data_IF_676522274512
#
_entry.id   IF_676522274512
#
_cell.length_a   1.000
_cell.length_b   1.000
_cell.length_c   1.000
_cell.angle_alpha   90.00
_cell.angle_beta   90.00
_cell.angle_gamma   90.00
#
_symmetry.space_group_name_H-M   'P 1'
#
loop_
_entity.id
_entity.type
_entity.pdbx_description
1 polymer ?
#
# COMPACT_ATOMS: atom_id res chain seq x y z
N UNK A 1 16.47 -20.74 2.89
CA UNK A 1 16.42 -19.06 3.92
C UNK A 1 15.04 -18.76 2.68
N UNK A 2 14.06 -18.07 4.02
CA UNK A 2 12.70 -18.39 4.19
C UNK A 2 12.87 -16.94 2.78
N UNK A 3 11.88 -17.57 1.33
CA UNK A 3 11.54 -16.91 0.48
C UNK A 3 10.39 -16.20 0.87
N UNK A 4 10.55 -15.30 1.70
CA UNK A 4 9.98 -14.20 2.39
C UNK A 4 8.90 -12.80 1.17
N UNK A 5 7.72 -13.11 0.54
CA UNK A 5 7.64 -11.82 -0.40
C UNK A 5 7.16 -11.05 0.13
N UNK A 6 8.17 -9.79 0.00
CA UNK A 6 7.82 -8.65 0.34
C UNK A 6 6.74 -7.90 -0.61
N UNK A 7 5.74 -7.40 0.31
CA UNK A 7 4.50 -6.55 -0.52
C UNK A 7 4.64 -4.82 -0.02
N UNK A 8 3.38 -4.39 -0.48
CA UNK A 8 2.95 -3.25 -0.06
C UNK A 8 2.84 -2.92 1.30
N UNK A 9 2.63 -3.65 2.16
CA UNK A 9 2.62 -3.19 3.64
C UNK A 9 4.17 -2.95 4.35
N UNK A 10 5.25 -3.20 3.79
CA UNK A 10 6.48 -3.51 3.71
C UNK A 10 7.15 -2.32 3.68
N UNK A 11 6.64 -1.37 2.77
CA UNK A 11 7.03 -0.04 1.68
C UNK A 11 6.99 1.00 2.66
N UNK A 12 6.00 1.32 3.58
CA UNK A 12 6.09 2.47 4.66
C UNK A 12 5.88 2.20 5.47
N UNK A 13 5.95 0.58 6.20
CA UNK A 13 6.53 0.01 7.61
C UNK A 13 8.65 0.14 7.18
N UNK A 14 9.08 0.17 6.00
CA UNK A 14 10.61 0.29 6.03
C UNK A 14 10.45 2.32 5.81
N UNK A 15 9.89 2.67 5.05
CA UNK A 15 10.14 4.21 4.50
C UNK A 15 9.70 4.83 6.46
N UNK A 16 9.07 4.61 7.21
CA UNK A 16 8.50 4.96 8.36
C UNK A 16 9.54 4.88 9.12
N UNK A 17 9.91 3.80 9.47
CA UNK A 17 11.29 3.12 10.27
C UNK A 17 12.55 3.76 9.80
N UNK A 18 12.81 4.37 8.36
CA UNK A 18 14.41 5.15 8.32
C UNK A 18 13.64 6.61 9.16
N UNK A 19 12.68 6.74 9.00
CA UNK A 19 12.12 8.34 9.87
C UNK A 19 12.45 7.84 11.09
N UNK A 20 12.44 6.81 11.82
CA UNK A 20 12.36 6.86 13.47
C UNK A 20 11.12 7.52 13.85
N UNK A 21 10.08 6.51 13.46
CA UNK A 21 8.64 6.11 13.73
C UNK A 21 8.83 4.80 14.39
N UNK A 22 7.89 4.86 15.88
CA UNK A 22 8.23 3.56 16.67
C UNK A 22 7.32 2.58 16.12
N UNK A 23 7.37 1.36 16.79
CA UNK A 23 6.84 0.11 15.84
C UNK A 23 6.98 -0.27 14.54
N UNK A 24 7.66 0.26 13.95
CA UNK A 24 7.59 0.12 12.17
C UNK A 24 8.88 -0.76 12.27
N UNK A 25 9.52 -1.69 11.09
CA UNK A 25 10.29 -2.00 10.30
C UNK A 25 10.76 -2.22 9.46
N UNK A 26 12.02 -2.06 8.99
CA UNK A 26 13.07 -1.93 7.91
C UNK A 26 12.78 -3.24 7.65
N UNK A 27 11.65 -3.96 6.74
CA UNK A 27 12.08 -5.03 5.36
C UNK A 27 13.12 -4.93 4.32
N UNK A 28 12.50 -3.98 3.88
CA UNK A 28 13.38 -3.30 2.38
C UNK A 28 15.02 -2.82 2.93
N UNK A 29 15.26 -2.89 4.16
CA UNK A 29 17.02 -2.75 4.25
C UNK A 29 17.04 -0.90 3.85
N UNK A 30 15.96 0.19 4.01
CA UNK A 30 16.55 1.26 3.50
C UNK A 30 17.32 2.09 4.46
N UNK A 31 17.35 1.47 5.48
CA UNK A 31 18.33 2.12 6.36
C UNK A 31 17.85 3.66 6.94
N UNK A 32 18.64 4.60 7.53
CA UNK A 32 17.80 5.84 7.88
C UNK A 32 18.23 6.54 7.10
N UNK A 33 17.00 7.31 7.06
CA UNK A 33 17.03 8.86 6.28
C UNK A 33 17.40 9.92 6.73
N UNK A 34 18.36 10.57 5.74
CA UNK A 34 19.04 11.74 6.35
C UNK A 34 18.52 12.86 5.88
N UNK A 35 17.34 12.95 5.23
CA UNK A 35 16.27 13.66 4.74
C UNK A 35 15.15 13.16 4.58
N UNK A 36 14.35 13.82 3.59
CA UNK A 36 13.13 13.86 3.15
C UNK A 36 12.89 12.46 2.28
N UNK A 37 11.87 11.95 2.58
CA UNK A 37 11.67 10.31 1.71
C UNK A 37 10.39 10.71 1.15
N UNK A 38 10.26 10.37 0.19
CA UNK A 38 9.39 10.66 -1.53
C UNK A 38 8.79 9.23 -1.76
N UNK A 39 7.61 9.22 -1.78
CA UNK A 39 6.97 8.01 -2.23
C UNK A 39 6.19 8.28 -3.59
N UNK A 40 6.40 7.86 -4.46
CA UNK A 40 6.13 7.71 -5.82
C UNK A 40 4.96 6.41 -5.64
N UNK A 41 3.84 7.18 -5.73
CA UNK A 41 2.80 5.60 -5.94
C UNK A 41 1.91 6.14 -7.87
N UNK A 42 2.44 4.78 -8.65
CA UNK A 42 1.89 4.98 -9.92
C UNK A 42 0.72 3.62 -9.93
N UNK A 43 -0.18 3.70 -10.16
CA UNK A 43 -1.46 3.10 -10.19
C UNK A 43 -1.65 2.37 -11.50
N UNK A 44 -1.91 1.01 -10.89
CA UNK A 44 -1.96 0.12 -12.12
C UNK A 44 -0.23 -0.81 -12.85
N UNK A 45 0.76 0.14 -12.39
CA UNK A 45 1.82 -0.61 -13.05
C UNK A 45 2.54 -1.37 -11.88
N UNK A 46 2.45 -2.97 -12.93
CA UNK A 46 3.12 -4.22 -12.67
C UNK A 46 4.31 -4.42 -13.50
N UNK A 47 5.06 -5.15 -12.39
CA UNK A 47 6.82 -5.34 -13.37
C UNK A 47 6.44 -5.47 -14.83
N UNK A 48 5.45 -6.59 -15.32
CA UNK A 48 5.28 -7.00 -16.61
C UNK A 48 5.28 -5.70 -17.32
N UNK A 49 4.70 -4.39 -16.93
CA UNK A 49 4.77 -3.37 -18.12
C UNK A 49 6.53 -2.75 -18.13
N UNK A 50 6.89 -2.57 -17.01
CA UNK A 50 8.35 -2.45 -17.00
C UNK A 50 9.49 -3.26 -17.74
N UNK A 51 8.95 -4.43 -17.85
CA UNK A 51 9.80 -5.64 -18.68
C UNK A 51 9.58 -5.59 -19.76
N UNK A 52 8.46 -5.12 -19.95
CA UNK A 52 7.87 -4.81 -21.92
C UNK A 52 8.46 -3.53 -22.10
N UNK A 53 8.51 -2.81 -21.75
CA UNK A 53 8.24 -1.33 -21.90
C UNK A 53 9.54 -0.43 -21.27
N UNK A 54 9.74 -0.97 -20.18
CA UNK A 54 11.43 0.32 -19.85
C UNK A 54 12.35 0.44 -20.78
N UNK A 55 12.75 0.02 -21.46
CA UNK A 55 14.06 0.35 -22.42
C UNK A 55 13.83 1.25 -23.29
N UNK A 56 12.18 1.86 -23.43
CA UNK A 56 12.03 3.22 -23.81
C UNK A 56 11.85 4.26 -23.34
N UNK A 57 12.47 4.19 -21.78
CA UNK A 57 12.23 5.21 -20.51
C UNK A 57 13.68 5.39 -20.41
N UNK A 58 14.55 6.59 -20.56
CA UNK A 58 16.02 6.20 -20.11
C UNK A 58 16.01 6.48 -18.55
N UNK A 59 14.96 6.78 -17.64
CA UNK A 59 14.94 6.64 -16.22
C UNK A 59 15.05 5.82 -15.93
N UNK A 60 14.20 4.67 -16.39
CA UNK A 60 15.11 3.01 -15.71
C UNK A 60 16.30 2.67 -15.48
N UNK A 61 17.30 3.43 -16.23
CA UNK A 61 19.08 3.17 -16.38
C UNK A 61 19.17 4.29 -15.27
N UNK A 62 18.60 5.20 -15.02
CA UNK A 62 19.04 5.97 -13.59
C UNK A 62 18.68 5.14 -12.00
N UNK A 63 17.54 4.49 -12.16
CA UNK A 63 16.79 4.20 -10.90
C UNK A 63 17.99 2.50 -10.39
N UNK A 64 17.98 2.52 -9.54
CA UNK A 64 18.20 1.51 -8.65
C UNK A 64 17.06 0.68 -8.31
N UNK A 65 17.03 -0.73 -9.18
CA UNK A 65 16.22 -1.84 -8.85
C UNK A 65 16.21 -2.18 -7.26
N UNK A 66 15.41 -2.35 -6.40
CA UNK A 66 15.68 -2.85 -5.21
C UNK A 66 15.13 -4.32 -5.07
N UNK A 67 14.28 -4.44 -5.34
CA UNK A 67 13.19 -5.81 -4.91
C UNK A 67 12.09 -5.57 -6.15
N UNK A 68 11.60 -6.97 -6.26
CA UNK A 68 10.38 -6.98 -6.73
C UNK A 68 9.16 -7.14 -5.54
N UNK A 69 8.44 -6.40 -5.48
CA UNK A 69 7.55 -6.34 -4.65
C UNK A 69 5.86 -7.15 -4.98
N UNK A 70 5.15 -7.64 -3.98
CA UNK A 70 3.70 -8.46 -4.39
C UNK A 70 3.12 -7.32 -3.87
N UNK A 71 1.65 -7.21 -4.88
CA UNK A 71 0.58 -6.65 -4.34
C UNK A 71 -0.39 -8.11 -3.47
N UNK A 72 -0.81 -7.60 -2.60
CA UNK A 72 -1.88 -8.79 -1.98
C UNK A 72 -3.49 -8.65 -2.42
N UNK A 73 -3.84 -10.21 -2.12
CA UNK A 73 -5.06 -10.34 -2.58
C UNK A 73 -6.31 -9.47 -2.06
N UNK A 74 -7.38 -8.91 -2.20
CA UNK A 74 -8.12 -8.63 -3.65
C UNK A 74 -6.68 -7.72 -4.25
N UNK A 75 -6.44 -7.91 -5.63
CA UNK A 75 -5.34 -6.97 -6.04
C UNK A 75 -6.51 -5.37 -6.65
N UNK A 76 -6.73 -4.57 -5.63
CA UNK A 76 -7.75 -3.85 -5.68
C UNK A 76 -7.11 -2.24 -4.98
N UNK A 77 -7.17 -0.87 -6.08
CA UNK A 77 -7.03 0.21 -5.63
C UNK A 77 -6.51 0.28 -4.32
N UNK A 78 -8.46 0.08 -3.56
CA UNK A 78 -8.69 0.48 -2.27
C UNK A 78 -7.81 -0.40 -1.05
N UNK A 79 -8.10 -1.70 -1.88
CA UNK A 79 -7.23 -2.67 -0.70
C UNK A 79 -5.54 -2.16 -0.89
N UNK A 80 -4.87 -1.74 -1.29
CA UNK A 80 -3.77 -1.38 -2.30
C UNK A 80 -3.01 -0.37 -1.14
N UNK A 81 -4.33 0.81 -1.13
CA UNK A 81 -4.00 1.91 -0.65
C UNK A 81 -4.03 1.95 0.96
N UNK A 82 -5.26 0.99 1.33
CA UNK A 82 -5.24 0.79 2.99
C UNK A 82 -4.11 -0.36 3.21
N UNK A 83 -3.60 -1.14 2.70
CA UNK A 83 -2.42 -1.88 3.10
C UNK A 83 -0.78 -0.63 3.08
N UNK A 84 -1.00 -0.36 2.11
CA UNK A 84 0.33 0.66 2.11
C UNK A 84 -0.09 1.71 3.59
N UNK A 85 -1.31 2.68 3.62
CA UNK A 85 -1.80 3.88 4.38
C UNK A 85 -1.46 3.24 5.85
N UNK A 86 -1.83 1.99 6.28
CA UNK A 86 -2.24 1.24 7.47
C UNK A 86 -0.90 0.38 7.83
N UNK A 87 0.14 -0.17 6.93
CA UNK A 87 1.20 -0.66 7.20
C UNK A 87 1.02 -2.25 7.74
N UNK A 88 -0.56 -2.84 7.16
CA UNK A 88 -0.91 -4.00 7.77
C UNK A 88 -1.69 -4.77 6.57
N UNK A 89 -1.94 -6.08 6.76
CA UNK A 89 -2.13 -7.16 5.82
C UNK A 89 -3.55 -6.91 5.19
N UNK A 90 -4.56 -7.03 4.41
CA UNK A 90 -5.64 -7.03 4.04
C UNK A 90 -7.07 -6.97 4.79
N UNK A 91 -6.51 -8.57 5.47
CA UNK A 91 -7.03 -9.75 6.61
C UNK A 91 -6.71 -8.65 7.49
N UNK A 92 -6.61 -7.84 8.35
CA UNK A 92 -6.42 -6.62 9.32
C UNK A 92 -7.29 -5.49 9.07
N UNK A 93 -6.77 -4.76 7.90
CA UNK A 93 -7.45 -3.54 8.15
C UNK A 93 -8.96 -3.57 7.13
N UNK A 94 -9.66 -4.69 6.48
CA UNK A 94 -11.20 -4.98 6.60
C UNK A 94 -11.39 -4.30 4.84
N UNK A 95 -10.35 -3.56 4.23
CA UNK A 95 -10.76 -2.98 3.31
C UNK A 95 -10.81 -3.91 1.94
N UNK A 96 -11.67 -5.11 1.47
CA UNK A 96 -11.34 -6.01 0.78
C UNK A 96 -12.10 -6.04 -0.28
N UNK A 97 -12.31 -5.13 -1.21
CA UNK A 97 -13.19 -5.27 -2.01
C UNK A 97 -13.32 -3.70 -2.90
N UNK A 98 -13.54 -3.41 -4.46
CA UNK A 98 -14.49 -1.93 -5.19
C UNK A 98 -15.78 -1.72 -4.84
N UNK A 99 -16.39 -2.86 -4.56
CA UNK A 99 -17.79 -2.91 -3.97
C UNK A 99 -18.27 -3.90 -3.48
N UNK A 100 -19.21 -3.37 -2.10
CA UNK A 100 -18.97 -3.96 -1.12
C UNK A 100 -20.45 -3.38 -0.36
N UNK A 101 -21.04 -4.76 0.28
CA UNK A 101 -22.33 -4.76 0.85
C UNK A 101 -21.70 -3.60 2.43
N UNK A 102 -22.39 -2.69 2.61
CA UNK A 102 -22.63 -2.00 3.75
C UNK A 102 -22.59 -2.97 5.08
N UNK A 103 -22.31 -2.80 6.21
CA UNK A 103 -23.42 -3.78 6.90
C UNK A 103 -24.48 -3.07 7.77
N UNK A 104 -25.51 -4.42 8.06
CA UNK A 104 -26.55 -3.48 8.77
C UNK A 104 -27.53 -2.03 8.21
N UNK A 105 -27.07 -2.03 6.59
CA UNK A 105 -27.54 -0.64 6.21
C UNK A 105 -28.18 -1.15 5.00
N UNK A 106 -29.69 -1.99 5.53
CA UNK A 106 -30.74 -2.31 4.17
C UNK A 106 -30.01 -2.62 2.51
N UNK A 107 -29.14 -3.49 2.85
CA UNK A 107 -28.56 -3.75 1.23
C UNK A 107 -28.05 -2.66 0.83
N UNK A 108 -27.43 -1.59 1.11
CA UNK A 108 -26.74 -0.36 0.42
C UNK A 108 -25.21 -1.14 0.21
N UNK A 109 -24.87 -0.60 -1.04
CA UNK A 109 -24.07 -0.56 -1.65
C UNK A 109 -22.61 0.36 -1.72
N UNK A 110 -21.92 0.36 -1.13
CA UNK A 110 -20.20 1.03 -0.55
C UNK A 110 -19.46 0.93 -1.97
N UNK A 111 -19.67 1.54 -2.89
CA UNK A 111 -18.27 2.01 -3.96
C UNK A 111 -16.59 2.21 -3.07
N UNK A 112 -15.67 1.77 -2.58
CA UNK A 112 -14.56 2.39 -2.44
C UNK A 112 -13.84 3.62 -3.47
N UNK A 113 -14.15 3.83 -4.87
CA UNK A 113 -14.01 5.02 -4.97
C UNK A 113 -14.84 5.96 -5.50
N UNK A 114 -15.93 5.79 -4.65
CA UNK A 114 -16.76 6.84 -4.52
C UNK A 114 -17.90 6.75 -3.40
N UNK A 115 -16.92 7.17 -2.25
CA UNK A 115 -17.34 7.37 -0.83
C UNK A 115 -18.70 7.60 -0.56
N UNK A 116 -19.41 7.03 0.25
CA UNK A 116 -20.51 7.64 0.63
C UNK A 116 -20.95 8.31 2.22
N UNK A 117 -21.11 9.36 1.95
CA UNK A 117 -20.59 9.95 2.93
C UNK A 117 -21.33 9.58 4.62
N UNK A 118 -22.77 8.94 4.64
CA UNK A 118 -23.20 8.54 5.55
C UNK A 118 -22.41 6.78 6.03
N UNK A 119 -21.33 6.60 5.18
CA UNK A 119 -20.50 5.79 5.93
C UNK A 119 -19.51 6.80 6.42
N UNK A 120 -18.83 6.58 7.63
CA UNK A 120 -17.83 7.11 8.50
C UNK A 120 -16.70 6.10 8.11
N UNK A 121 -15.73 6.77 7.64
CA UNK A 121 -14.38 6.22 7.45
C UNK A 121 -13.12 5.67 8.35
N UNK A 122 -13.45 6.32 9.38
CA UNK A 122 -12.80 5.84 10.43
C UNK A 122 -13.65 5.00 10.81
N UNK A 123 -14.93 4.50 11.25
CA UNK A 123 -15.22 3.18 11.93
C UNK A 123 -15.34 2.11 10.28
N UNK A 124 -15.33 2.58 9.49
CA UNK A 124 -15.26 1.54 8.31
C UNK A 124 -13.94 0.77 7.94
N UNK A 125 -12.55 1.53 8.35
CA UNK A 125 -11.52 1.47 8.39
C UNK A 125 -10.37 1.43 9.80
N UNK A 126 -10.85 0.92 10.85
CA UNK A 126 -10.45 1.25 12.14
C UNK A 126 -9.02 1.15 12.22
N UNK A 127 -8.26 0.46 11.83
CA UNK A 127 -6.90 0.84 11.90
C UNK A 127 -5.99 1.83 11.40
N UNK A 128 -5.46 2.76 12.17
CA UNK A 128 -4.42 3.75 12.08
C UNK A 128 -3.86 3.38 11.29
N UNK A 129 -3.16 4.53 10.22
CA UNK A 129 -2.35 4.65 9.40
C UNK A 129 -1.17 4.93 10.09
N UNK A 130 -0.07 4.76 9.27
CA UNK A 130 1.23 5.37 9.64
C UNK A 130 1.43 6.92 9.76
N UNK A 131 0.79 7.42 9.15
CA UNK A 131 0.67 9.04 8.52
C UNK A 131 -0.07 9.39 9.57
N UNK A 132 -0.69 9.16 10.91
CA UNK A 132 -1.53 9.34 12.42
C UNK A 132 -0.42 9.62 13.39
N UNK A 133 0.52 9.17 13.23
CA UNK A 133 1.40 8.82 14.12
C UNK A 133 2.52 9.62 14.44
#
# INVERSE_FOLDING_TARGET
>A
MSNQKLGLADITNSIFNSLSVPETIDSLSLGSAENREVLILIDGMGQDAVDKYGDQFPIFDELKQVKKLYTNFPSTTATSLSTLGTGVLPGVHGMLGYTVRVPRSDNRLLNALKWDERVDPVMWQKVPTLFER
#
